data_IF_076496168946
#
_entry.id   IF_076496168946
#
_cell.length_a   1.000
_cell.length_b   1.000
_cell.length_c   1.000
_cell.angle_alpha   90.00
_cell.angle_beta   90.00
_cell.angle_gamma   90.00
#
_symmetry.space_group_name_H-M   'P 1'
#
loop_
_entity.id
_entity.type
_entity.pdbx_description
1 polymer ?
#
# COMPACT_ATOMS: atom_id res chain seq x y z
N UNK A 1 -7.91 -1.15 0.03
CA UNK A 1 -7.41 0.05 0.95
C UNK A 1 -5.35 -0.42 0.54
N UNK A 2 -4.49 0.32 0.48
CA UNK A 2 -3.39 0.14 0.49
C UNK A 2 -2.70 0.28 1.24
N UNK A 3 -2.38 -0.53 2.23
CA UNK A 3 -0.86 -0.58 3.07
C UNK A 3 0.23 -0.39 2.83
N UNK A 4 1.12 0.95 3.03
CA UNK A 4 2.67 0.88 2.98
C UNK A 4 3.09 -0.14 3.58
N UNK A 5 4.73 -0.54 2.82
CA UNK A 5 5.33 -1.46 3.84
C UNK A 5 5.96 -1.10 5.12
N UNK A 6 5.73 0.01 5.78
CA UNK A 6 6.16 0.61 7.15
C UNK A 6 5.17 0.53 8.11
N UNK A 7 5.59 -0.60 8.96
CA UNK A 7 4.60 -0.99 9.91
C UNK A 7 4.97 0.45 11.48
N UNK A 8 4.36 1.04 11.30
CA UNK A 8 4.52 2.32 12.17
C UNK A 8 3.02 2.58 12.63
N UNK A 9 3.15 4.33 13.15
CA UNK A 9 1.81 4.65 13.73
C UNK A 9 0.48 4.22 12.67
N UNK A 10 0.80 3.86 11.24
CA UNK A 10 -0.23 3.55 10.40
C UNK A 10 -1.28 2.95 11.17
N UNK A 11 -0.34 1.09 11.72
CA UNK A 11 -1.18 0.26 12.55
C UNK A 11 -1.88 0.76 14.03
N UNK A 12 -1.80 1.26 14.57
CA UNK A 12 -2.61 2.79 15.44
C UNK A 12 -3.81 2.94 14.95
N UNK A 13 -3.53 3.62 14.17
CA UNK A 13 -4.71 4.61 12.94
C UNK A 13 -5.22 3.68 12.47
N UNK A 14 -5.29 2.36 12.17
CA UNK A 14 -6.30 1.40 11.74
C UNK A 14 -6.65 0.47 12.55
N UNK A 15 -6.46 0.07 13.62
CA UNK A 15 -6.64 -1.32 14.27
C UNK A 15 -6.38 -0.71 15.98
N UNK A 16 -6.26 0.49 16.49
CA UNK A 16 -5.52 0.54 17.70
C UNK A 16 -7.28 1.19 18.08
N UNK A 17 -7.28 0.79 19.44
CA UNK A 17 -8.67 1.27 20.45
C UNK A 17 -8.60 2.55 20.42
N UNK A 18 -7.50 3.48 20.12
CA UNK A 18 -7.50 4.99 20.11
C UNK A 18 -7.97 5.62 19.17
N UNK A 19 -8.24 4.63 18.13
CA UNK A 19 -8.53 5.47 16.80
C UNK A 19 -9.66 4.99 16.84
N UNK A 20 -10.66 4.88 17.36
CA UNK A 20 -12.14 4.78 17.45
C UNK A 20 -12.77 6.19 17.91
N UNK A 21 -12.15 7.01 18.68
CA UNK A 21 -12.48 8.16 19.16
C UNK A 21 -12.18 9.81 17.76
N UNK A 22 -11.54 9.23 17.24
CA UNK A 22 -11.21 10.28 16.49
C UNK A 22 -10.43 10.00 15.03
N UNK A 23 -10.13 9.06 14.53
CA UNK A 23 -9.63 8.28 13.50
C UNK A 23 -10.74 7.95 12.19
N UNK A 24 -11.33 8.65 10.98
CA UNK A 24 -11.90 7.94 9.92
C UNK A 24 -11.57 7.05 9.31
N UNK A 25 -9.89 6.29 9.97
CA UNK A 25 -9.42 4.70 9.35
C UNK A 25 -10.06 3.53 10.03
N UNK A 26 -9.93 3.52 11.11
CA UNK A 26 -10.51 2.54 12.10
C UNK A 26 -12.21 2.18 12.12
N UNK A 27 -12.45 1.62 10.79
CA UNK A 27 -13.57 1.30 9.72
C UNK A 27 -14.55 0.60 10.72
N UNK A 28 -13.67 -0.24 11.33
CA UNK A 28 -14.80 -1.76 11.94
C UNK A 28 -14.88 -1.25 12.96
N UNK A 29 -14.73 -0.08 14.10
CA UNK A 29 -14.78 0.15 15.57
C UNK A 29 -14.07 -1.23 16.51
N UNK A 30 -12.38 -1.56 15.40
CA UNK A 30 -11.75 -2.54 16.21
C UNK A 30 -11.52 -1.95 17.41
N UNK A 31 -11.78 -2.68 18.83
CA UNK A 31 -11.41 -2.35 19.91
C UNK A 31 -10.66 -4.15 20.59
N UNK A 32 -9.57 -3.78 21.20
CA UNK A 32 -9.00 -4.90 21.48
C UNK A 32 -7.44 -4.84 21.68
N UNK A 33 -7.88 -5.28 23.76
CA UNK A 33 -5.91 -4.84 24.22
C UNK A 33 -4.90 -5.98 23.58
N UNK A 34 -5.07 -7.03 23.37
CA UNK A 34 -4.33 -7.68 22.70
C UNK A 34 -3.84 -7.14 21.40
N UNK A 35 -4.25 -6.63 20.67
CA UNK A 35 -4.46 -5.88 19.12
C UNK A 35 -3.40 -4.60 19.42
N UNK A 36 -3.62 -4.04 20.41
CA UNK A 36 -2.70 -2.72 20.94
C UNK A 36 -1.73 -3.32 21.71
N UNK A 37 -1.22 -4.00 21.93
CA UNK A 37 -0.23 -4.57 22.42
C UNK A 37 0.52 -5.26 21.82
N UNK A 38 0.44 -5.69 20.81
CA UNK A 38 0.81 -6.17 19.13
C UNK A 38 1.46 -5.52 18.46
N UNK A 39 0.64 -4.54 18.19
CA UNK A 39 1.09 -2.95 18.03
C UNK A 39 2.07 -2.71 18.44
N UNK A 40 2.29 -2.33 19.47
CA UNK A 40 3.37 -2.03 20.45
C UNK A 40 4.51 -2.50 20.35
N UNK A 41 4.26 -4.10 20.18
CA UNK A 41 5.49 -4.55 19.88
C UNK A 41 6.03 -4.91 18.66
N UNK A 42 5.40 -4.60 17.56
CA UNK A 42 5.45 -3.81 16.13
C UNK A 42 6.33 -3.15 16.44
N UNK A 43 5.95 -1.54 16.97
CA UNK A 43 6.51 -0.61 16.84
C UNK A 43 7.85 -0.26 17.52
N UNK A 44 8.04 -1.34 18.66
CA UNK A 44 9.53 -1.38 19.26
C UNK A 44 10.41 -2.11 18.64
N UNK A 45 10.39 -2.82 18.29
CA UNK A 45 10.95 -3.86 16.99
C UNK A 45 12.32 -3.18 16.57
N UNK A 46 13.43 -3.47 17.49
CA UNK A 46 14.84 -2.94 16.78
C UNK A 46 15.37 -3.95 15.22
N UNK A 47 14.52 -4.99 14.88
CA UNK A 47 15.42 -6.07 14.52
C UNK A 47 14.22 -6.75 13.32
N UNK A 48 14.93 -7.02 12.23
CA UNK A 48 13.90 -7.37 11.38
C UNK A 48 12.99 -8.72 11.67
N UNK A 49 14.36 -9.96 12.13
CA UNK A 49 13.27 -10.82 13.18
C UNK A 49 12.08 -10.37 14.06
N UNK A 50 12.58 -9.51 14.87
CA UNK A 50 11.75 -9.16 15.98
C UNK A 50 10.35 -8.79 14.85
N UNK A 51 10.71 -7.94 13.97
CA UNK A 51 9.44 -7.10 13.63
C UNK A 51 8.45 -8.29 12.77
N UNK A 52 8.74 -9.39 11.72
CA UNK A 52 8.88 -10.13 11.19
C UNK A 52 7.77 -10.93 11.98
N UNK A 53 8.16 -11.05 13.10
CA UNK A 53 7.54 -12.29 14.67
C UNK A 53 6.24 -11.60 15.29
N UNK A 54 6.65 -9.74 15.22
CA UNK A 54 5.25 -9.47 15.55
C UNK A 54 4.40 -9.03 14.59
N UNK A 55 4.36 -8.38 13.31
CA UNK A 55 3.63 -8.68 12.34
C UNK A 55 3.05 -10.09 12.21
N UNK A 56 3.46 -10.75 12.23
CA UNK A 56 3.11 -12.06 11.74
C UNK A 56 1.69 -12.80 12.76
N UNK A 57 2.81 -12.11 14.16
CA UNK A 57 1.52 -12.58 15.38
C UNK A 57 0.22 -11.72 14.86
N UNK A 58 0.50 -10.20 15.00
CA UNK A 58 -0.57 -9.27 14.72
C UNK A 58 -1.39 -9.67 13.56
N UNK A 59 -1.16 -10.43 12.48
CA UNK A 59 -1.77 -10.07 11.00
C UNK A 59 -3.13 -11.83 11.35
N UNK A 60 -2.48 -12.63 12.24
CA UNK A 60 -2.84 -14.11 13.00
C UNK A 60 -4.64 -13.74 14.10
N UNK A 61 -4.12 -12.41 14.89
CA UNK A 61 -5.13 -12.27 15.54
C UNK A 61 -6.09 -11.07 14.64
N UNK A 62 -5.51 -10.38 14.04
CA UNK A 62 -6.40 -9.53 13.17
C UNK A 62 -7.52 -10.47 12.32
N UNK A 63 -7.16 -11.70 11.21
CA UNK A 63 -7.92 -12.65 10.90
C UNK A 63 -8.62 -13.31 11.57
N UNK A 64 -7.91 -13.76 12.98
CA UNK A 64 -9.33 -14.52 13.63
C UNK A 64 -10.58 -13.55 14.48
N UNK A 65 -10.56 -12.14 14.23
CA UNK A 65 -11.45 -11.84 14.87
C UNK A 65 -12.26 -11.37 13.38
N UNK A 66 -12.06 -11.90 12.14
CA UNK A 66 -13.18 -11.84 11.22
C UNK A 66 -13.90 -10.77 10.63
N UNK A 67 -13.31 -9.27 11.01
CA UNK A 67 -14.22 -8.23 11.19
C UNK A 67 -13.95 -7.89 9.56
N UNK A 68 -13.16 -8.23 8.71
CA UNK A 68 -13.44 -8.28 7.08
C UNK A 68 -13.85 -9.37 6.14
N UNK A 69 -14.33 -9.11 5.43
CA UNK A 69 -14.28 -10.41 4.47
C UNK A 69 -13.45 -10.40 3.26
N UNK A 70 -12.34 -10.73 3.08
CA UNK A 70 -11.38 -10.98 2.69
C UNK A 70 -12.09 -11.45 0.98
N UNK A 71 -11.02 -10.23 0.28
CA UNK A 71 -11.91 -10.24 -0.94
C UNK A 71 -10.69 -10.56 -2.10
N UNK A 72 -10.58 -10.86 -3.17
CA UNK A 72 -9.40 -11.27 -4.21
C UNK A 72 -8.42 -9.74 -4.46
N UNK A 73 -7.26 -9.90 -4.54
CA UNK A 73 -6.21 -9.33 -4.57
C UNK A 73 -5.83 -9.47 -6.26
N UNK A 74 -5.49 -8.47 -7.12
CA UNK A 74 -4.67 -8.32 -8.10
C UNK A 74 -2.94 -7.78 -8.18
N UNK A 75 -2.48 -8.67 -8.59
CA UNK A 75 -1.06 -8.66 -8.63
C UNK A 75 -0.37 -7.84 -9.39
N UNK A 76 -0.95 -7.12 -10.24
CA UNK A 76 -0.24 -6.35 -11.49
C UNK A 76 -1.24 -5.05 -11.49
N UNK A 77 -0.62 -4.08 -11.94
CA UNK A 77 -0.95 -2.81 -12.32
C UNK A 77 -1.57 -2.44 -13.54
N UNK A 78 -2.56 -2.48 -13.83
CA UNK A 78 -3.58 -2.06 -14.98
C UNK A 78 -3.51 -0.24 -14.88
N UNK A 79 -2.15 -0.10 -16.52
CA UNK A 79 -2.03 1.50 -16.04
C UNK A 79 -2.44 1.96 -17.91
N UNK A 80 -3.72 2.83 -17.99
CA UNK A 80 -3.93 3.26 -19.00
C UNK A 80 -3.14 4.81 -19.66
N UNK A 81 -2.29 4.64 -20.56
CA UNK A 81 -1.50 5.74 -20.84
C UNK A 81 -1.25 6.32 -22.61
N UNK A 82 -1.68 7.63 -22.88
CA UNK A 82 -0.97 7.50 -24.54
C UNK A 82 0.10 7.27 -24.63
N UNK A 83 0.62 7.22 -26.18
CA UNK A 83 1.98 6.44 -25.71
C UNK A 83 3.00 7.35 -26.21
N UNK A 84 3.12 8.32 -25.34
CA UNK A 84 3.93 9.70 -25.47
C UNK A 84 4.80 9.44 -24.41
N UNK A 85 4.92 8.63 -23.77
CA UNK A 85 6.01 8.18 -22.44
C UNK A 85 6.69 7.43 -23.06
N UNK A 86 7.51 7.15 -22.51
CA UNK A 86 8.71 5.72 -22.52
C UNK A 86 9.27 5.98 -21.16
N UNK A 87 9.73 4.80 -21.16
CA UNK A 87 9.86 3.99 -19.46
C UNK A 87 10.84 2.58 -19.86
N UNK A 88 11.73 2.39 -18.45
CA UNK A 88 13.10 1.24 -18.14
C UNK A 88 12.40 0.01 -18.49
N UNK A 89 12.82 -0.63 -19.49
CA UNK A 89 12.63 -1.82 -19.75
C UNK A 89 12.03 -3.05 -17.92
N UNK A 90 12.90 -2.53 -17.35
CA UNK A 90 12.86 -3.82 -15.97
C UNK A 90 12.70 -2.09 -15.16
N UNK A 91 11.74 -2.42 -14.23
CA UNK A 91 11.19 -1.30 -13.48
C UNK A 91 11.38 -1.91 -12.03
N UNK A 92 12.08 -0.83 -11.20
CA UNK A 92 12.53 -1.67 -9.85
C UNK A 92 11.20 -2.41 -9.22
N UNK A 93 11.80 -3.57 -8.16
CA UNK A 93 11.03 -4.38 -7.64
C UNK A 93 9.73 -3.82 -6.87
N UNK A 94 10.04 -2.69 -6.35
CA UNK A 94 8.72 -2.61 -5.29
C UNK A 94 8.30 -1.07 -5.42
N UNK A 95 8.64 -0.72 -6.73
CA UNK A 95 8.30 0.53 -7.52
C UNK A 95 7.05 -0.08 -8.60
N UNK A 96 6.43 0.97 -8.80
CA UNK A 96 5.33 1.18 -10.12
C UNK A 96 5.96 1.95 -11.23
N UNK A 97 6.85 3.05 -11.10
CA UNK A 97 8.07 3.90 -11.98
C UNK A 97 6.51 4.47 -12.91
N UNK A 98 5.61 5.09 -12.78
CA UNK A 98 4.72 5.77 -13.37
C UNK A 98 5.27 7.19 -13.24
N UNK A 99 5.79 7.88 -11.63
CA UNK A 99 5.67 9.24 -11.68
C UNK A 99 7.37 9.19 -11.58
N UNK A 100 8.35 8.57 -11.55
CA UNK A 100 9.18 8.53 -11.16
C UNK A 100 10.50 8.17 -12.32
N UNK A 101 9.78 6.94 -12.66
CA UNK A 101 10.65 6.46 -14.22
C UNK A 101 10.18 6.40 -15.75
N UNK A 102 9.47 6.86 -15.50
CA UNK A 102 9.01 7.53 -16.80
C UNK A 102 8.74 9.08 -17.56
N UNK A 103 9.75 9.06 -18.59
CA UNK A 103 10.11 10.23 -19.71
C UNK A 103 9.07 10.85 -20.57
N UNK A 104 8.74 11.99 -20.99
CA UNK A 104 8.42 12.18 -21.99
C UNK A 104 8.76 11.91 -23.41
N UNK A 105 8.63 11.31 -24.71
CA UNK A 105 8.80 11.08 -25.97
C UNK A 105 8.34 12.59 -27.03
N UNK A 106 9.32 13.19 -26.95
CA UNK A 106 8.72 14.33 -27.88
C UNK A 106 8.53 13.44 -29.31
N UNK A 107 9.34 12.44 -29.85
CA UNK A 107 9.11 11.87 -31.23
C UNK A 107 7.68 10.85 -31.30
N UNK A 108 6.61 10.50 -30.10
CA UNK A 108 6.37 9.69 -29.97
C UNK A 108 5.04 10.75 -30.07
N UNK A 109 5.09 11.65 -29.03
CA UNK A 109 4.10 12.55 -29.07
C UNK A 109 4.08 13.29 -30.44
N UNK A 110 4.75 14.13 -31.07
CA UNK A 110 4.91 13.84 -32.75
C UNK A 110 3.82 13.32 -33.62
N UNK A 111 4.24 11.90 -33.43
CA UNK A 111 3.77 11.04 -33.85
C UNK A 111 1.91 10.79 -33.56
N UNK A 112 1.46 11.26 -32.78
CA UNK A 112 -0.22 11.27 -31.76
C UNK A 112 -0.61 11.99 -32.55
N UNK A 113 0.11 12.94 -32.48
CA UNK A 113 -0.46 14.41 -32.76
C UNK A 113 -0.66 14.68 -34.49
N UNK A 114 -0.07 13.90 -35.39
CA UNK A 114 0.21 13.94 -36.51
C UNK A 114 -0.96 12.64 -36.80
N UNK A 115 -1.47 11.94 -35.95
CA UNK A 115 -2.35 10.90 -36.20
C UNK A 115 -3.96 11.31 -35.58
N UNK A 116 -3.69 12.50 -35.15
CA UNK A 116 -5.21 13.32 -34.55
C UNK A 116 -5.29 12.71 -33.11
N UNK A 117 -4.46 12.09 -32.63
CA UNK A 117 -5.05 11.09 -31.23
C UNK A 117 -4.70 12.50 -30.03
N UNK A 118 -3.96 13.57 -30.25
CA UNK A 118 -3.54 14.38 -29.23
C UNK A 118 -3.86 15.69 -29.93
N UNK A 119 -4.93 16.24 -29.34
CA UNK A 119 -5.01 18.22 -29.70
C UNK A 119 -4.13 18.93 -29.45
#
# INVERSE_FOLDING_TARGET
>A
MRMTFEPSSGLEQYFGTKAMEGSSRNLMDLSDPTVDALIEVVVRSETKPELNTAITALDRVLRSKQFWIPQWNKTVHTVAYYDQYEHPEILPAFDRGELDFWWFSVEKAAKLEAAGVLN
#
